data_IF_543231941565
#
_entry.id   IF_543231941565
#
_cell.length_a   1.000
_cell.length_b   1.000
_cell.length_c   1.000
_cell.angle_alpha   90.00
_cell.angle_beta   90.00
_cell.angle_gamma   90.00
#
_symmetry.space_group_name_H-M   'P 1'
#
loop_
_entity.id
_entity.type
_entity.pdbx_description
1 polymer ?
#
# COMPACT_ATOMS: atom_id res chain seq x y z
N UNK A 1 -4.47 3.00 52.70
CA UNK A 1 -4.58 1.79 51.81
C UNK A 1 -2.87 0.94 51.03
N UNK A 2 -2.85 -0.09 51.28
CA UNK A 2 -1.38 -0.30 51.65
C UNK A 2 -1.22 -0.91 49.64
N UNK A 3 -0.37 -0.93 48.73
CA UNK A 3 0.43 -1.39 47.87
C UNK A 3 0.40 -2.72 47.49
N UNK A 4 -0.48 -3.09 46.21
CA UNK A 4 -0.34 -4.23 45.72
C UNK A 4 0.96 -4.60 44.48
N UNK A 5 2.16 -5.64 45.02
CA UNK A 5 2.95 -5.93 44.46
C UNK A 5 3.11 -7.15 43.37
N UNK A 6 3.76 -6.62 41.94
CA UNK A 6 3.31 -7.86 40.95
C UNK A 6 4.57 -8.76 41.77
N UNK A 7 3.82 -10.12 41.36
CA UNK A 7 5.04 -11.23 41.25
C UNK A 7 5.15 -11.93 39.68
N UNK A 8 6.14 -13.00 39.98
CA UNK A 8 6.98 -13.07 38.89
C UNK A 8 6.66 -13.86 38.00
N UNK A 9 7.52 -14.23 36.59
CA UNK A 9 6.84 -15.32 35.54
C UNK A 9 7.61 -16.41 36.44
N UNK A 10 6.91 -17.75 35.96
CA UNK A 10 7.72 -18.63 36.05
C UNK A 10 8.60 -19.25 34.95
N UNK A 11 9.23 -20.25 35.54
CA UNK A 11 10.87 -20.49 34.51
C UNK A 11 10.63 -21.83 32.91
N UNK A 12 11.27 -21.76 32.64
CA UNK A 12 11.28 -22.76 31.47
C UNK A 12 11.93 -24.09 31.93
N UNK A 13 11.12 -25.42 31.90
CA UNK A 13 11.52 -26.34 31.74
C UNK A 13 11.10 -27.31 31.11
N UNK A 14 11.33 -28.29 30.42
CA UNK A 14 12.76 -29.36 30.47
C UNK A 14 12.36 -30.76 29.93
N UNK A 15 12.65 -30.60 29.07
CA UNK A 15 13.15 -32.21 27.87
C UNK A 15 12.64 -34.01 29.28
N UNK A 16 11.72 -33.89 28.47
CA UNK A 16 11.66 -35.73 28.86
C UNK A 16 11.43 -36.58 27.42
N UNK A 17 13.11 -36.90 27.05
CA UNK A 17 13.14 -37.99 26.54
C UNK A 17 12.69 -39.62 26.50
N UNK A 18 12.12 -40.03 25.99
CA UNK A 18 11.54 -41.64 26.28
C UNK A 18 11.69 -42.68 24.22
N UNK A 19 12.64 -43.37 24.84
CA UNK A 19 13.02 -44.23 23.19
C UNK A 19 12.55 -45.47 23.68
N UNK A 20 11.95 -45.97 22.35
CA UNK A 20 11.63 -47.63 22.10
C UNK A 20 10.47 -47.97 22.66
N UNK A 21 9.73 -48.61 21.11
CA UNK A 21 10.34 -49.55 20.63
C UNK A 21 8.75 -50.52 20.22
N UNK A 22 9.39 -51.38 18.99
CA UNK A 22 8.20 -52.75 18.57
C UNK A 22 7.02 -52.58 18.89
N UNK A 23 6.26 -53.15 18.14
CA UNK A 23 5.33 -54.10 18.15
C UNK A 23 3.39 -54.02 18.33
N UNK A 24 3.03 -54.15 17.29
CA UNK A 24 1.34 -55.15 17.12
C UNK A 24 0.67 -54.16 17.57
N UNK A 25 -0.31 -54.09 16.33
CA UNK A 25 -1.73 -54.03 16.83
C UNK A 25 -2.58 -53.89 18.04
N UNK A 26 -2.63 -52.98 19.14
CA UNK A 26 -3.37 -52.35 19.96
C UNK A 26 -3.62 -50.59 19.95
N UNK A 27 -4.59 -50.53 19.25
CA UNK A 27 -5.29 -49.03 18.74
C UNK A 27 -5.55 -48.46 20.44
N UNK A 28 -4.54 -47.72 20.55
CA UNK A 28 -4.12 -46.60 21.82
C UNK A 28 -5.21 -45.87 22.02
N UNK A 29 -6.24 -45.95 23.26
CA UNK A 29 -7.55 -45.19 22.77
C UNK A 29 -6.90 -44.08 22.85
N UNK A 30 -5.99 -43.14 23.75
CA UNK A 30 -5.22 -41.90 23.57
C UNK A 30 -5.26 -41.31 21.65
N UNK A 31 -5.11 -42.73 21.08
CA UNK A 31 -4.79 -42.17 19.69
C UNK A 31 -6.53 -41.99 18.78
N UNK A 32 -7.11 -42.92 19.45
CA UNK A 32 -8.53 -43.16 18.80
C UNK A 32 -8.84 -41.59 18.92
N UNK A 33 -9.37 -41.33 20.54
CA UNK A 33 -9.56 -40.32 20.80
C UNK A 33 -9.24 -38.55 20.40
N UNK A 34 -7.74 -39.22 20.23
CA UNK A 34 -7.37 -37.48 19.06
C UNK A 34 -7.23 -37.56 18.11
N UNK A 35 -7.61 -38.56 17.41
CA UNK A 35 -8.13 -38.76 15.36
C UNK A 35 -9.63 -38.09 15.66
N UNK A 36 -10.32 -38.76 16.49
CA UNK A 36 -11.94 -38.39 17.05
C UNK A 36 -12.36 -37.17 17.01
N UNK A 37 -11.41 -36.55 17.57
CA UNK A 37 -11.52 -35.10 18.56
C UNK A 37 -10.72 -33.98 17.46
N UNK A 38 -9.99 -34.36 16.93
CA UNK A 38 -9.66 -33.65 15.47
C UNK A 38 -8.18 -32.85 15.84
N UNK A 39 -7.47 -33.53 17.20
CA UNK A 39 -5.77 -32.89 17.76
C UNK A 39 -5.13 -33.95 16.74
N UNK A 40 -5.70 -34.80 16.69
CA UNK A 40 -3.83 -35.69 15.97
C UNK A 40 -4.26 -35.00 14.28
N UNK A 41 -2.91 -34.98 13.88
CA UNK A 41 -2.98 -34.76 12.24
C UNK A 41 -3.06 -35.85 11.63
N UNK A 42 -4.29 -35.60 10.54
CA UNK A 42 -4.92 -36.42 9.54
C UNK A 42 -3.60 -35.77 8.49
N UNK A 43 -2.47 -36.59 8.09
CA UNK A 43 -1.85 -35.81 6.79
C UNK A 43 -2.26 -36.48 5.83
N UNK A 44 -3.64 -35.35 5.39
CA UNK A 44 -3.69 -34.91 3.82
C UNK A 44 -2.92 -34.31 3.45
N UNK A 45 -1.91 -34.29 2.18
CA UNK A 45 -0.78 -33.63 1.58
C UNK A 45 -1.52 -32.54 1.21
N UNK A 46 -1.36 -31.39 1.06
CA UNK A 46 -1.60 -30.45 0.32
C UNK A 46 -0.90 -30.47 -1.26
N UNK A 47 -2.02 -29.90 -2.04
CA UNK A 47 -1.49 -29.77 -3.40
C UNK A 47 -0.28 -28.70 -3.58
N UNK A 48 0.40 -29.06 -4.14
CA UNK A 48 1.67 -27.64 -4.34
C UNK A 48 1.15 -26.69 -4.43
N UNK A 49 1.57 -25.75 -4.05
CA UNK A 49 1.04 -24.34 -4.14
C UNK A 49 2.32 -24.24 -5.70
N UNK A 50 1.24 -23.30 -6.88
CA UNK A 50 1.59 -22.60 -7.66
C UNK A 50 2.13 -21.33 -7.14
N UNK A 51 3.48 -20.88 -8.01
CA UNK A 51 3.50 -19.25 -7.75
C UNK A 51 2.56 -18.09 -8.16
N UNK A 52 2.68 -17.58 -7.46
CA UNK A 52 1.23 -16.49 -7.46
C UNK A 52 1.93 -15.24 -8.26
N UNK A 53 1.05 -14.83 -9.67
CA UNK A 53 1.90 -13.71 -10.39
C UNK A 53 2.15 -12.55 -9.15
N UNK A 54 3.56 -12.31 -9.05
CA UNK A 54 3.74 -10.19 -8.86
C UNK A 54 2.92 -9.51 -9.20
N UNK A 55 2.16 -8.65 -8.65
CA UNK A 55 1.48 -7.62 -8.19
C UNK A 55 2.67 -6.54 -9.73
N UNK A 56 2.27 -6.30 -10.61
CA UNK A 56 2.81 -5.31 -11.18
C UNK A 56 2.84 -3.78 -10.42
N UNK A 57 4.21 -2.99 -10.72
CA UNK A 57 4.12 -1.99 -9.53
C UNK A 57 3.10 -0.63 -9.58
N UNK A 58 2.04 -0.69 -8.84
CA UNK A 58 0.96 0.12 -8.88
C UNK A 58 1.71 1.43 -9.68
N UNK A 59 1.41 2.41 -10.44
CA UNK A 59 1.71 3.20 -11.56
C UNK A 59 1.54 4.33 -10.06
N UNK A 60 2.92 5.09 -9.70
CA UNK A 60 3.16 6.22 -9.11
C UNK A 60 2.62 7.41 -9.34
N UNK A 61 1.60 7.55 -8.67
CA UNK A 61 0.64 9.13 -8.89
C UNK A 61 1.63 10.20 -8.93
N UNK A 62 2.25 10.44 -10.08
CA UNK A 62 2.86 11.90 -9.64
C UNK A 62 1.64 13.20 -9.66
N UNK A 63 2.19 14.08 -8.71
CA UNK A 63 0.95 14.89 -8.25
C UNK A 63 1.59 16.02 -8.78
N UNK A 64 1.14 16.88 -9.51
CA UNK A 64 1.66 18.81 -9.55
C UNK A 64 2.60 18.95 -8.14
N UNK A 65 3.49 19.93 -8.51
CA UNK A 65 4.13 20.18 -7.44
C UNK A 65 2.66 21.41 -6.72
N UNK A 66 3.55 21.52 -5.42
CA UNK A 66 2.05 22.72 -4.72
C UNK A 66 2.47 23.82 -5.32
N UNK A 67 1.30 24.72 -5.05
CA UNK A 67 1.53 25.96 -5.39
C UNK A 67 1.14 27.05 -4.65
N UNK A 68 1.73 28.32 -4.54
CA UNK A 68 1.84 29.41 -4.01
C UNK A 68 0.17 30.54 -4.40
N UNK A 69 -0.69 30.66 -4.03
CA UNK A 69 -1.27 32.35 -4.83
C UNK A 69 -0.69 33.27 -4.94
N UNK A 70 -0.82 33.74 -6.39
CA UNK A 70 0.19 34.82 -6.72
C UNK A 70 -0.65 35.69 -7.88
N UNK A 71 -0.78 37.36 -6.96
CA UNK A 71 -2.03 38.13 -7.93
C UNK A 71 -0.99 39.20 -8.77
N UNK A 72 -1.76 39.23 -10.03
CA UNK A 72 -0.97 40.63 -10.83
C UNK A 72 -2.31 41.35 -11.24
N UNK A 73 -2.10 42.89 -11.80
CA UNK A 73 -3.01 43.40 -11.98
C UNK A 73 -2.32 43.06 -13.59
N UNK A 74 -3.39 43.23 -14.09
CA UNK A 74 -3.26 42.65 -15.82
C UNK A 74 -4.72 43.39 -16.68
N UNK A 75 -4.32 44.47 -17.80
CA UNK A 75 -5.13 45.05 -18.42
C UNK A 75 -6.20 43.92 -18.82
N UNK A 76 -7.86 44.66 -18.99
CA UNK A 76 -8.81 43.55 -19.46
C UNK A 76 -8.77 42.74 -20.72
N UNK A 77 -8.46 44.12 -21.56
CA UNK A 77 -7.61 43.32 -22.85
C UNK A 77 -7.00 42.06 -22.76
N UNK A 78 -6.23 42.09 -21.96
CA UNK A 78 -5.16 40.61 -22.26
C UNK A 78 -6.17 39.45 -21.64
N UNK A 79 -6.83 39.88 -20.60
CA UNK A 79 -7.65 38.69 -19.69
C UNK A 79 -8.54 38.08 -20.44
N UNK A 80 -9.35 38.62 -21.52
CA UNK A 80 -9.99 38.24 -22.56
C UNK A 80 -9.13 37.62 -23.55
N UNK A 81 -7.94 38.43 -24.09
CA UNK A 81 -7.18 37.12 -24.98
C UNK A 81 -6.61 36.21 -24.46
N UNK A 82 -6.45 36.02 -23.28
CA UNK A 82 -5.51 34.89 -22.63
C UNK A 82 -7.09 33.94 -22.23
N UNK A 83 -8.43 34.33 -21.90
CA UNK A 83 -9.62 33.70 -22.00
C UNK A 83 -9.92 32.77 -23.18
N UNK A 84 -9.86 33.41 -24.42
CA UNK A 84 -10.29 33.12 -25.81
C UNK A 84 -9.02 32.18 -26.04
N UNK A 85 -7.72 32.79 -25.90
CA UNK A 85 -6.76 31.80 -26.29
C UNK A 85 -6.73 29.91 -25.37
N UNK A 86 -7.04 30.07 -24.21
CA UNK A 86 -7.21 29.19 -23.44
C UNK A 86 -8.78 28.13 -24.07
N UNK A 87 -9.70 29.04 -24.42
CA UNK A 87 -10.93 28.15 -25.11
C UNK A 87 -10.33 27.42 -26.34
N UNK A 88 -9.77 28.58 -27.29
CA UNK A 88 -8.95 27.82 -28.38
C UNK A 88 -8.27 26.64 -28.08
N UNK A 89 -7.43 26.38 -27.28
CA UNK A 89 -6.76 25.37 -27.28
C UNK A 89 -7.08 23.92 -26.19
N UNK A 90 -8.61 23.96 -25.59
CA UNK A 90 -9.15 23.73 -24.63
C UNK A 90 -8.67 23.32 -23.23
N UNK A 91 -7.69 24.53 -22.93
CA UNK A 91 -7.35 24.18 -21.93
C UNK A 91 -7.09 25.35 -20.32
N UNK A 92 -6.76 25.78 -19.24
CA UNK A 92 -7.03 26.42 -18.62
C UNK A 92 -6.44 27.57 -18.39
N UNK A 93 -6.68 28.76 -18.02
CA UNK A 93 -5.90 30.51 -18.33
C UNK A 93 -4.51 30.21 -17.91
N UNK A 94 -4.24 29.51 -16.53
CA UNK A 94 -3.18 28.93 -15.60
C UNK A 94 -2.11 28.58 -16.85
N UNK A 95 -2.51 27.35 -17.77
CA UNK A 95 -1.75 26.75 -18.23
C UNK A 95 -1.15 27.49 -19.65
N UNK A 96 -1.86 28.57 -20.07
CA UNK A 96 -1.70 29.28 -21.06
C UNK A 96 -0.08 30.11 -20.80
N UNK A 97 -0.29 30.71 -19.32
CA UNK A 97 0.33 31.64 -18.66
C UNK A 97 1.42 30.77 -18.56
N UNK A 98 1.68 29.53 -17.70
CA UNK A 98 2.91 28.91 -17.01
C UNK A 98 3.51 28.56 -18.87
N UNK A 99 2.88 28.23 -19.63
CA UNK A 99 3.55 27.82 -21.52
C UNK A 99 4.20 29.63 -21.47
N UNK A 100 3.96 30.61 -21.20
CA UNK A 100 4.19 31.68 -21.80
C UNK A 100 5.49 31.89 -20.81
N UNK A 101 5.93 31.77 -19.84
CA UNK A 101 6.79 31.31 -18.61
C UNK A 101 7.63 30.34 -18.95
N UNK A 102 7.20 29.00 -19.42
CA UNK A 102 8.36 28.39 -19.60
C UNK A 102 9.51 28.81 -21.05
N UNK A 103 8.39 29.53 -21.76
CA UNK A 103 9.07 30.36 -23.23
C UNK A 103 10.04 31.11 -22.76
N UNK A 104 9.89 31.83 -21.68
CA UNK A 104 10.79 32.76 -20.86
C UNK A 104 11.35 32.42 -20.12
N UNK A 105 12.04 31.16 -20.48
CA UNK A 105 12.68 30.36 -19.99
C UNK A 105 12.45 30.32 -18.17
N UNK A 106 11.44 30.05 -17.64
CA UNK A 106 11.04 29.96 -16.43
C UNK A 106 11.43 28.41 -16.40
N UNK A 107 11.80 27.85 -15.05
CA UNK A 107 11.33 26.18 -14.58
C UNK A 107 10.41 25.82 -14.78
N UNK A 108 9.75 24.92 -15.41
CA UNK A 108 8.23 24.83 -15.16
C UNK A 108 8.05 23.41 -15.55
N UNK A 109 7.95 22.31 -14.99
CA UNK A 109 7.52 20.53 -15.39
C UNK A 109 6.17 20.35 -15.75
N UNK A 110 6.54 19.18 -16.66
CA UNK A 110 5.60 19.15 -17.81
C UNK A 110 3.89 18.81 -17.18
N UNK A 111 4.29 18.25 -15.94
CA UNK A 111 3.18 17.84 -15.06
C UNK A 111 2.18 19.02 -14.49
N UNK A 112 3.05 20.15 -14.43
CA UNK A 112 2.31 21.65 -14.27
C UNK A 112 1.84 22.20 -14.82
N UNK A 113 1.76 21.54 -16.64
CA UNK A 113 1.31 21.99 -17.83
C UNK A 113 0.00 21.63 -18.35
N UNK A 114 -0.68 20.22 -17.28
CA UNK A 114 -1.43 19.67 -18.04
C UNK A 114 -2.69 20.14 -17.30
N UNK A 115 -3.68 19.65 -17.91
CA UNK A 115 -4.94 20.16 -17.63
C UNK A 115 -5.67 19.21 -16.52
N UNK A 116 -6.14 19.76 -15.52
CA UNK A 116 -5.64 18.36 -14.74
C UNK A 116 -7.91 18.33 -14.69
N UNK A 117 -8.31 19.27 -15.15
CA UNK A 117 -9.93 19.55 -15.09
C UNK A 117 -10.11 18.24 -16.47
N UNK A 118 -9.70 18.19 -17.33
CA UNK A 118 -9.76 17.39 -18.35
C UNK A 118 -9.40 15.56 -18.43
N UNK A 119 -9.31 15.50 -16.98
CA UNK A 119 -8.57 13.76 -16.76
C UNK A 119 -9.84 13.13 -15.99
#
# INVERSE_FOLDING_TARGET
>A
MKPAAKPARPPLGGIGIGIGGLGTDDIDPIRQYGLSKGFLPTETEPPAAQPAPVPAPAPTIVRPAPTRPWQAMLPDYLVEDLRQAAAREGTAQKVIVLKALRQAGFRIDDIDLQDLRRR
#
